data_IF_417226687412
#
_entry.id   IF_417226687412
#
_cell.length_a   1.000
_cell.length_b   1.000
_cell.length_c   1.000
_cell.angle_alpha   90.00
_cell.angle_beta   90.00
_cell.angle_gamma   90.00
#
_symmetry.space_group_name_H-M   'P 1'
#
loop_
_entity.id
_entity.type
_entity.pdbx_description
1 polymer ?
#
# COMPACT_ATOMS: atom_id res chain seq x y z
N UNK A 1 23.41 25.90 -60.99
CA UNK A 1 23.12 24.43 -61.19
C UNK A 1 23.10 24.02 -59.54
N UNK A 2 22.87 24.11 -58.55
CA UNK A 2 22.39 23.40 -57.84
C UNK A 2 21.26 21.92 -57.57
N UNK A 3 21.43 21.53 -57.40
CA UNK A 3 20.08 20.13 -57.47
C UNK A 3 19.16 20.36 -55.84
N UNK A 4 18.22 20.89 -56.55
CA UNK A 4 16.72 21.00 -55.34
C UNK A 4 16.68 19.05 -54.76
N UNK A 5 16.30 18.70 -53.24
CA UNK A 5 16.10 17.48 -52.62
C UNK A 5 15.33 17.87 -51.72
N UNK A 6 14.28 17.13 -51.37
CA UNK A 6 12.71 17.56 -50.58
C UNK A 6 12.78 16.79 -49.14
N UNK A 7 12.05 17.38 -48.16
CA UNK A 7 11.34 16.92 -46.96
C UNK A 7 12.45 15.89 -46.06
N UNK A 8 12.38 16.51 -45.18
CA UNK A 8 10.63 16.46 -44.12
C UNK A 8 10.22 14.99 -43.58
N UNK A 9 10.92 15.32 -42.11
CA UNK A 9 10.15 13.70 -41.85
C UNK A 9 10.32 13.70 -40.43
N UNK A 10 9.51 14.12 -39.56
CA UNK A 10 9.46 14.24 -38.00
C UNK A 10 8.54 12.77 -37.37
N UNK A 11 9.22 11.54 -36.57
CA UNK A 11 8.86 10.44 -36.25
C UNK A 11 7.53 10.15 -35.06
N UNK A 12 6.45 10.41 -35.87
CA UNK A 12 5.52 10.50 -35.20
C UNK A 12 4.50 9.28 -36.27
N UNK A 13 4.98 8.48 -36.13
CA UNK A 13 4.00 6.64 -36.45
C UNK A 13 4.73 5.99 -35.82
N UNK A 14 3.86 5.03 -35.05
CA UNK A 14 3.49 3.85 -34.59
C UNK A 14 3.06 3.08 -33.33
N UNK A 15 1.69 3.73 -33.86
CA UNK A 15 0.50 2.99 -32.74
C UNK A 15 -0.61 3.22 -33.94
N UNK A 16 -1.03 2.36 -34.41
CA UNK A 16 -2.40 2.02 -34.95
C UNK A 16 -2.53 0.38 -34.74
N UNK A 17 -3.98 -0.32 -34.45
CA UNK A 17 -4.02 -1.58 -34.56
C UNK A 17 -4.89 -2.53 -33.52
N UNK A 18 -5.87 -2.01 -32.98
CA UNK A 18 -6.73 -2.64 -32.22
C UNK A 18 -8.21 -1.97 -32.30
N UNK A 19 -9.24 -2.26 -32.60
CA UNK A 19 -10.57 -1.76 -33.12
C UNK A 19 -11.57 -1.05 -31.61
N UNK A 20 -12.46 -0.26 -31.88
CA UNK A 20 -13.26 -0.07 -31.26
C UNK A 20 -14.92 -0.52 -31.84
N UNK A 21 -15.79 -1.07 -30.68
CA UNK A 21 -17.31 -1.28 -30.92
C UNK A 21 -17.46 -2.81 -30.65
N UNK A 22 -18.84 -2.17 -29.62
CA UNK A 22 -20.02 -2.24 -29.54
C UNK A 22 -20.47 -1.30 -28.27
N UNK A 23 -21.36 -0.39 -28.03
CA UNK A 23 -22.28 -0.51 -26.64
C UNK A 23 -23.74 -1.50 -26.26
N UNK A 24 -24.03 -1.13 -25.13
CA UNK A 24 -25.25 -1.57 -25.06
C UNK A 24 -26.30 -2.83 -24.51
N UNK A 25 -26.63 -2.24 -23.09
CA UNK A 25 -28.35 -2.79 -22.90
C UNK A 25 -28.60 -4.13 -22.52
N UNK A 26 -29.06 -4.13 -21.20
CA UNK A 26 -30.13 -5.06 -20.92
C UNK A 26 -29.82 -6.48 -20.13
N UNK A 27 -29.77 -6.54 -18.95
CA UNK A 27 -31.00 -7.64 -17.79
C UNK A 27 -31.98 -8.37 -18.99
N UNK A 28 -31.06 -9.53 -18.19
CA UNK A 28 -32.36 -10.65 -18.60
C UNK A 28 -32.07 -11.72 -17.54
N UNK A 29 -33.31 -12.06 -16.94
CA UNK A 29 -33.37 -12.70 -15.84
C UNK A 29 -33.40 -14.66 -16.20
N UNK A 30 -32.97 -15.79 -15.85
CA UNK A 30 -33.39 -17.16 -16.19
C UNK A 30 -33.00 -17.87 -15.54
N UNK A 31 -33.36 -19.47 -14.65
CA UNK A 31 -33.01 -20.24 -13.95
C UNK A 31 -33.09 -21.55 -14.67
N UNK A 32 -32.11 -22.47 -14.54
CA UNK A 32 -31.89 -24.25 -14.88
C UNK A 32 -31.12 -24.55 -15.85
N UNK A 33 -30.96 -25.57 -15.47
CA UNK A 33 -30.40 -26.99 -14.57
C UNK A 33 -29.33 -27.87 -15.32
N UNK A 34 -28.62 -28.41 -14.32
CA UNK A 34 -28.18 -30.08 -15.13
C UNK A 34 -26.97 -29.67 -15.44
N UNK A 35 -25.59 -30.17 -14.78
CA UNK A 35 -24.78 -30.64 -16.00
C UNK A 35 -23.40 -30.96 -14.87
N UNK A 36 -23.47 -31.75 -14.26
CA UNK A 36 -21.90 -31.88 -13.31
C UNK A 36 -20.56 -31.93 -14.51
N UNK A 37 -19.60 -31.17 -13.96
CA UNK A 37 -18.35 -31.29 -14.31
C UNK A 37 -17.74 -31.03 -13.79
N UNK A 38 -17.22 -31.81 -12.99
CA UNK A 38 -16.06 -31.70 -11.84
C UNK A 38 -15.17 -31.05 -12.16
N UNK A 39 -14.67 -30.06 -12.56
CA UNK A 39 -13.14 -29.53 -12.51
C UNK A 39 -12.44 -29.07 -10.79
N UNK A 40 -11.40 -30.59 -10.99
CA UNK A 40 -10.31 -30.02 -9.99
C UNK A 40 -9.56 -29.19 -10.70
N UNK A 41 -8.41 -28.54 -9.78
CA UNK A 41 -8.45 -27.06 -9.57
C UNK A 41 -7.07 -26.77 -11.18
N UNK A 42 -7.42 -25.56 -11.33
CA UNK A 42 -6.33 -24.90 -11.89
C UNK A 42 -6.42 -23.16 -11.81
N UNK A 43 -5.45 -22.67 -11.10
CA UNK A 43 -5.10 -21.37 -10.71
C UNK A 43 -4.39 -21.43 -11.46
N UNK A 44 -3.82 -20.56 -12.75
CA UNK A 44 -2.44 -20.54 -12.97
C UNK A 44 -2.08 -18.91 -13.34
N UNK A 45 -2.11 -18.45 -12.59
CA UNK A 45 -1.63 -17.29 -12.51
C UNK A 45 0.28 -17.25 -12.32
N UNK A 46 0.77 -18.07 -13.31
CA UNK A 46 2.27 -17.64 -13.70
C UNK A 46 3.04 -16.82 -14.10
N UNK A 47 3.30 -15.61 -13.06
CA UNK A 47 4.20 -15.11 -13.66
C UNK A 47 5.66 -15.64 -13.67
N UNK A 48 6.23 -15.20 -15.11
CA UNK A 48 7.32 -15.90 -15.78
C UNK A 48 8.46 -15.88 -14.73
N UNK A 49 9.24 -17.11 -14.48
CA UNK A 49 10.88 -17.22 -14.13
C UNK A 49 11.74 -16.39 -15.22
N UNK A 50 11.99 -15.44 -14.83
CA UNK A 50 13.14 -14.81 -15.10
C UNK A 50 14.48 -15.52 -14.22
N UNK A 51 15.44 -16.14 -14.94
CA UNK A 51 16.37 -16.27 -14.30
C UNK A 51 17.19 -15.61 -14.24
N UNK A 52 17.37 -15.27 -12.81
CA UNK A 52 19.02 -14.71 -12.37
C UNK A 52 19.99 -15.35 -12.03
N UNK A 53 21.06 -15.08 -12.64
CA UNK A 53 22.97 -15.80 -12.56
C UNK A 53 23.21 -15.34 -11.02
N UNK A 54 23.35 -16.14 -10.29
CA UNK A 54 23.66 -15.93 -8.43
C UNK A 54 25.27 -15.65 -9.21
N UNK A 55 25.43 -14.35 -8.74
CA UNK A 55 26.81 -14.35 -8.71
C UNK A 55 27.11 -14.31 -7.06
N UNK A 56 28.23 -15.15 -6.73
CA UNK A 56 28.63 -15.07 -5.41
C UNK A 56 29.50 -13.62 -4.50
N UNK A 57 28.80 -12.63 -4.48
CA UNK A 57 29.32 -11.73 -3.59
C UNK A 57 29.13 -12.38 -2.06
N UNK A 58 30.16 -11.89 -1.29
CA UNK A 58 30.18 -12.29 0.34
C UNK A 58 30.05 -10.93 0.60
N UNK A 59 28.90 -10.81 0.86
CA UNK A 59 28.87 -9.67 1.59
C UNK A 59 28.91 -9.77 3.19
N UNK A 60 29.44 -9.71 4.24
CA UNK A 60 29.92 -9.73 5.86
C UNK A 60 29.03 -8.26 5.94
N UNK A 61 27.72 -8.81 6.09
CA UNK A 61 26.89 -7.51 6.87
C UNK A 61 27.04 -7.94 8.39
N UNK A 62 27.61 -7.08 9.40
CA UNK A 62 27.88 -6.73 10.60
C UNK A 62 26.40 -7.07 11.34
N UNK A 63 26.00 -8.28 12.04
CA UNK A 63 24.92 -8.56 12.64
C UNK A 63 24.54 -7.49 13.47
N UNK A 64 24.16 -6.02 13.35
CA UNK A 64 23.17 -5.96 14.20
C UNK A 64 22.34 -5.94 14.52
N UNK A 65 21.79 -6.58 15.64
CA UNK A 65 20.69 -7.41 16.54
C UNK A 65 19.35 -6.29 16.21
N UNK A 66 18.88 -6.21 14.98
CA UNK A 66 17.62 -5.23 14.95
C UNK A 66 16.40 -6.12 16.13
N UNK A 67 15.63 -5.16 17.27
CA UNK A 67 15.01 -5.46 18.21
C UNK A 67 13.54 -5.72 16.93
N UNK A 68 13.04 -6.74 16.71
CA UNK A 68 12.36 -7.01 16.04
C UNK A 68 10.65 -6.39 16.86
N UNK A 69 9.83 -5.72 16.29
CA UNK A 69 8.15 -4.94 16.50
C UNK A 69 7.89 -6.64 16.45
N UNK A 70 6.27 -5.91 17.38
CA UNK A 70 5.55 -6.76 16.65
C UNK A 70 5.17 -6.96 15.28
N UNK A 71 4.86 -5.62 14.28
CA UNK A 71 4.71 -5.79 13.11
C UNK A 71 5.72 -6.78 12.22
N UNK A 72 7.05 -6.75 12.64
CA UNK A 72 7.99 -7.55 11.82
C UNK A 72 7.41 -8.76 12.41
N UNK A 73 7.47 -9.08 13.12
CA UNK A 73 7.06 -10.57 13.54
C UNK A 73 5.84 -10.74 12.84
N UNK A 74 5.01 -10.22 12.87
CA UNK A 74 3.60 -10.40 12.05
C UNK A 74 3.82 -10.88 10.98
N UNK A 75 5.05 -10.08 10.03
CA UNK A 75 5.40 -9.82 8.99
C UNK A 75 6.55 -11.54 8.49
N UNK A 76 7.09 -12.10 9.40
CA UNK A 76 7.89 -13.15 9.78
C UNK A 76 6.93 -14.70 9.34
N UNK A 77 5.58 -14.14 10.53
CA UNK A 77 4.95 -15.30 10.31
C UNK A 77 4.33 -15.45 9.40
N UNK A 78 3.60 -14.36 8.53
CA UNK A 78 3.41 -14.33 7.29
C UNK A 78 4.03 -14.43 5.92
N UNK A 79 5.24 -15.09 6.53
CA UNK A 79 5.98 -15.05 5.16
C UNK A 79 5.90 -13.91 4.13
N UNK A 80 5.95 -12.85 4.54
CA UNK A 80 5.91 -11.85 3.84
C UNK A 80 7.36 -10.82 3.75
N UNK A 81 8.35 -11.13 2.61
CA UNK A 81 9.43 -10.29 2.37
C UNK A 81 9.26 -8.36 2.74
N UNK A 82 10.37 -8.12 3.56
CA UNK A 82 10.46 -6.64 4.11
C UNK A 82 12.16 -6.57 4.12
N UNK A 83 12.28 -4.52 4.03
CA UNK A 83 13.29 -4.05 4.35
C UNK A 83 12.77 -3.06 5.69
N UNK A 84 14.00 -3.28 6.47
CA UNK A 84 14.04 -2.21 7.59
C UNK A 84 14.27 -1.02 7.66
N UNK A 85 14.30 -0.26 8.23
CA UNK A 85 14.76 1.31 7.84
C UNK A 85 14.64 1.40 9.31
N UNK A 86 15.70 2.02 9.78
CA UNK A 86 16.35 2.68 11.31
C UNK A 86 17.03 3.99 11.07
N UNK A 87 16.02 5.17 12.00
CA UNK A 87 16.54 6.63 11.73
C UNK A 87 16.57 7.08 12.85
N UNK A 88 17.23 8.24 13.10
CA UNK A 88 18.06 8.61 14.19
C UNK A 88 16.49 9.81 14.57
N UNK A 89 15.42 9.59 15.81
CA UNK A 89 14.24 10.32 15.95
C UNK A 89 14.36 11.12 17.27
N UNK A 90 14.16 12.03 17.58
CA UNK A 90 14.13 12.86 18.80
C UNK A 90 12.77 13.91 18.86
N UNK A 91 12.64 13.84 19.49
CA UNK A 91 11.33 15.04 19.77
C UNK A 91 11.59 16.64 19.56
N UNK A 92 12.88 16.57 19.65
CA UNK A 92 13.68 17.93 19.70
C UNK A 92 13.91 18.68 18.02
N UNK A 93 14.11 17.35 17.51
CA UNK A 93 14.46 17.59 16.20
C UNK A 93 13.99 17.38 14.90
N UNK A 94 13.14 18.00 14.34
CA UNK A 94 12.70 18.31 13.29
C UNK A 94 12.97 17.23 11.79
N UNK A 95 14.72 17.02 11.76
CA UNK A 95 15.37 16.18 10.90
C UNK A 95 14.50 15.02 10.42
N UNK A 96 13.41 14.59 11.42
CA UNK A 96 12.51 13.58 11.21
C UNK A 96 11.93 13.32 9.68
N UNK A 97 11.37 14.67 9.35
CA UNK A 97 10.75 14.87 8.35
C UNK A 97 11.83 14.78 7.07
N UNK A 98 12.72 15.71 7.30
CA UNK A 98 13.43 15.74 6.23
C UNK A 98 14.28 14.06 5.58
N UNK A 99 14.30 13.42 6.67
CA UNK A 99 14.44 11.79 6.63
C UNK A 99 13.37 10.77 5.85
N UNK A 100 12.40 11.29 6.19
CA UNK A 100 10.91 10.57 5.63
C UNK A 100 11.03 10.85 4.15
N UNK A 101 11.52 12.16 4.09
CA UNK A 101 11.14 13.09 2.53
C UNK A 101 12.40 12.05 1.46
N UNK A 102 13.16 11.98 1.78
CA UNK A 102 15.03 11.17 1.44
C UNK A 102 14.65 9.90 1.63
N UNK A 103 13.98 8.89 2.05
CA UNK A 103 13.60 7.51 2.08
C UNK A 103 12.28 7.23 1.25
N UNK A 104 11.79 8.42 1.20
CA UNK A 104 10.64 8.38 0.29
C UNK A 104 11.17 8.69 -1.22
N UNK A 105 12.29 8.90 -1.50
CA UNK A 105 12.74 9.57 -2.66
C UNK A 105 13.57 8.11 -3.06
N UNK A 106 14.12 7.37 -2.18
CA UNK A 106 14.98 6.38 -2.32
C UNK A 106 14.59 5.21 -2.46
N UNK A 107 13.35 4.68 -1.14
CA UNK A 107 13.07 3.49 -1.10
C UNK A 107 11.40 3.53 -1.09
N UNK A 108 10.50 4.29 -1.12
CA UNK A 108 9.35 4.08 -2.20
C UNK A 108 8.29 4.98 -1.14
N UNK A 109 7.38 5.28 -1.41
CA UNK A 109 5.73 5.88 -0.99
C UNK A 109 6.11 5.67 0.92
N UNK A 110 5.50 6.51 1.00
CA UNK A 110 5.60 6.72 2.58
C UNK A 110 3.62 6.73 3.14
N UNK A 111 3.58 5.67 3.64
CA UNK A 111 2.17 5.88 4.19
C UNK A 111 2.00 6.19 5.74
N UNK A 112 1.25 6.37 5.90
CA UNK A 112 1.10 7.21 7.36
C UNK A 112 -0.62 6.10 7.79
N UNK A 113 -0.68 5.76 8.77
CA UNK A 113 -2.03 4.85 9.76
C UNK A 113 -2.41 5.74 10.80
N UNK A 114 -3.78 5.91 10.24
CA UNK A 114 -5.01 6.61 10.75
C UNK A 114 -6.15 5.90 11.43
N UNK A 115 -5.95 5.92 12.73
CA UNK A 115 -7.26 5.28 13.68
C UNK A 115 -8.63 6.24 13.73
N UNK A 116 -9.75 5.78 13.19
CA UNK A 116 -10.87 6.49 13.56
C UNK A 116 -11.73 5.41 14.57
N UNK A 117 -13.25 5.82 14.90
CA UNK A 117 -14.13 4.83 15.75
C UNK A 117 -15.17 6.21 14.51
N UNK A 118 -15.60 4.93 13.71
CA UNK A 118 -17.35 4.88 13.21
C UNK A 118 -18.23 4.58 14.50
N UNK A 119 -19.30 5.58 14.06
CA UNK A 119 -20.37 5.00 15.03
C UNK A 119 -21.11 3.83 15.04
N UNK A 120 -21.27 2.66 14.23
CA UNK A 120 -21.42 1.33 13.63
C UNK A 120 -20.47 0.40 14.25
N UNK A 121 -19.15 0.25 13.18
CA UNK A 121 -18.27 -0.65 13.58
C UNK A 121 -17.57 -0.26 14.51
N UNK A 122 -17.29 1.10 15.23
CA UNK A 122 -16.34 1.09 16.36
C UNK A 122 -14.61 1.24 15.72
N UNK A 123 -13.80 1.03 15.99
CA UNK A 123 -12.67 1.08 15.38
C UNK A 123 -12.30 0.85 14.31
N UNK A 124 -11.85 1.62 13.44
CA UNK A 124 -11.34 1.22 11.95
C UNK A 124 -10.13 1.90 11.36
N UNK A 125 -9.30 1.41 11.08
CA UNK A 125 -7.78 2.15 10.63
C UNK A 125 -7.60 2.25 8.87
N UNK A 126 -7.22 3.48 8.32
CA UNK A 126 -6.98 3.85 7.32
C UNK A 126 -5.77 3.83 7.36
N UNK A 127 -4.98 3.53 6.48
CA UNK A 127 -3.67 3.83 5.54
C UNK A 127 -3.45 4.35 4.07
N UNK A 128 -2.71 5.99 4.57
CA UNK A 128 -2.79 6.55 3.42
C UNK A 128 -1.32 7.29 2.97
N UNK A 129 -1.29 7.50 1.81
CA UNK A 129 0.36 8.12 1.68
C UNK A 129 0.15 9.39 2.01
N UNK A 130 1.88 9.66 3.04
CA UNK A 130 1.85 10.74 3.92
C UNK A 130 1.42 12.46 3.54
N UNK A 131 1.37 12.39 2.33
CA UNK A 131 1.09 14.04 1.41
C UNK A 131 -0.59 13.79 1.05
N UNK A 132 -1.09 12.80 1.76
CA UNK A 132 -2.69 13.09 1.49
C UNK A 132 -2.95 13.25 2.92
N UNK A 133 -4.37 14.01 2.81
CA UNK A 133 -5.06 13.77 3.77
C UNK A 133 -6.50 12.74 3.99
N UNK A 134 -7.24 12.56 5.14
CA UNK A 134 -8.00 10.97 5.06
C UNK A 134 -9.75 11.55 4.65
N UNK A 135 -10.22 11.18 3.86
CA UNK A 135 -11.50 12.07 3.83
C UNK A 135 -12.62 11.46 4.70
N UNK A 136 -13.05 12.02 5.43
CA UNK A 136 -13.68 11.53 6.50
C UNK A 136 -15.27 10.98 5.80
N UNK A 137 -15.49 11.56 5.04
CA UNK A 137 -16.55 10.95 4.35
C UNK A 137 -16.40 9.27 3.26
N UNK A 138 -15.75 9.57 2.54
CA UNK A 138 -15.01 8.22 1.79
C UNK A 138 -14.92 7.93 2.34
N UNK A 139 -14.38 7.92 3.98
CA UNK A 139 -13.39 7.24 4.93
C UNK A 139 -15.36 5.88 5.95
N UNK A 140 -15.85 7.56 5.99
CA UNK A 140 -17.34 6.25 6.47
C UNK A 140 -18.09 5.92 5.75
N UNK A 141 -18.43 6.17 4.64
CA UNK A 141 -19.04 5.33 3.87
C UNK A 141 -18.61 4.08 3.42
N UNK A 142 -16.86 3.94 3.07
CA UNK A 142 -16.45 2.18 2.87
C UNK A 142 -16.38 1.64 4.15
N UNK A 143 -16.41 2.22 5.33
CA UNK A 143 -16.08 1.47 6.20
C UNK A 143 -17.70 1.36 7.13
N UNK A 144 -18.50 1.30 6.07
CA UNK A 144 -20.10 1.41 6.93
C UNK A 144 -20.67 2.12 7.40
N UNK A 145 -20.04 2.86 7.60
CA UNK A 145 -20.44 3.97 9.10
C UNK A 145 -21.22 5.28 8.19
N UNK A 146 -21.97 5.64 9.19
CA UNK A 146 -22.92 7.25 8.92
C UNK A 146 -22.07 8.32 9.16
N UNK A 147 -21.25 8.00 10.65
CA UNK A 147 -20.26 9.08 10.39
C UNK A 147 -18.92 8.27 11.33
N UNK A 148 -17.77 9.22 10.80
CA UNK A 148 -16.12 8.56 11.37
C UNK A 148 -15.24 9.94 12.11
N UNK A 149 -14.67 9.67 13.43
CA UNK A 149 -14.19 10.79 13.94
C UNK A 149 -12.80 9.72 14.33
N UNK A 150 -11.51 10.86 14.36
CA UNK A 150 -10.68 10.83 14.46
C UNK A 150 -9.98 9.88 15.83
N UNK A 151 -9.34 9.12 16.28
CA UNK A 151 -9.72 8.26 17.67
C UNK A 151 -8.50 9.83 17.61
N UNK A 152 -8.91 9.85 19.59
CA UNK A 152 -8.07 10.94 19.97
C UNK A 152 -6.60 10.30 20.86
N UNK A 153 -5.62 10.90 20.27
CA UNK A 153 -4.36 10.78 20.34
C UNK A 153 -4.02 9.98 21.75
N UNK A 154 -4.55 10.56 22.74
CA UNK A 154 -4.48 9.67 24.20
C UNK A 154 -5.14 8.37 24.33
N UNK A 155 -5.74 7.88 23.58
CA UNK A 155 -6.54 6.62 23.52
C UNK A 155 -5.90 5.82 22.26
N UNK A 156 -4.95 6.14 21.70
CA UNK A 156 -3.92 5.42 20.27
C UNK A 156 -3.42 3.83 21.42
N UNK A 157 -2.86 4.27 22.59
CA UNK A 157 -1.56 3.21 22.74
C UNK A 157 -2.84 2.28 23.64
N UNK A 158 -3.44 2.75 24.12
CA UNK A 158 -4.38 1.49 24.75
C UNK A 158 -5.10 0.73 23.67
N UNK A 159 -5.60 1.58 23.09
CA UNK A 159 -6.57 0.83 21.59
C UNK A 159 -5.61 -0.16 20.75
N UNK A 160 -4.88 0.57 20.32
CA UNK A 160 -3.69 -0.12 19.05
C UNK A 160 -2.81 -0.80 19.16
N UNK A 161 -1.81 -0.42 20.90
CA UNK A 161 -0.49 -1.08 21.75
C UNK A 161 0.62 -0.14 20.55
N UNK A 162 0.22 0.78 19.92
CA UNK A 162 1.36 1.69 19.40
C UNK A 162 1.47 3.07 19.66
N UNK A 163 1.96 3.72 19.86
CA UNK A 163 2.39 5.25 20.12
C UNK A 163 2.06 6.08 19.31
N UNK A 164 2.07 7.55 19.12
CA UNK A 164 2.28 8.41 18.01
C UNK A 164 3.48 8.26 17.70
N UNK A 165 3.61 8.68 16.31
CA UNK A 165 4.71 8.80 15.74
C UNK A 165 5.36 7.00 15.99
N UNK A 166 4.89 5.99 16.07
CA UNK A 166 4.87 4.59 15.98
C UNK A 166 3.98 3.60 15.43
N UNK A 167 2.37 4.52 15.26
CA UNK A 167 1.61 3.49 14.86
C UNK A 167 1.78 2.84 13.21
N UNK A 168 1.85 1.82 13.59
CA UNK A 168 1.67 0.45 12.16
C UNK A 168 0.72 -0.03 12.12
N UNK A 169 0.17 -0.40 10.70
CA UNK A 169 -1.25 -1.16 10.32
C UNK A 169 -0.90 -2.24 10.57
N UNK A 170 -0.09 -2.98 11.21
CA UNK A 170 0.24 -4.67 10.97
C UNK A 170 0.76 -4.85 12.68
N UNK A 171 -0.04 -6.07 12.96
CA UNK A 171 0.27 -6.13 14.62
C UNK A 171 -0.39 -5.26 15.06
N UNK A 172 -1.59 -4.67 15.57
CA UNK A 172 -2.09 -4.41 16.07
C UNK A 172 -2.54 -4.90 17.43
N UNK A 173 -2.62 -5.10 18.30
CA UNK A 173 -3.53 -5.51 19.46
C UNK A 173 -4.49 -6.50 19.55
N UNK A 174 -5.74 -5.49 18.27
CA UNK A 174 -7.13 -6.47 18.03
C UNK A 174 -6.44 -6.41 16.62
N UNK A 175 -7.28 -7.15 15.99
CA UNK A 175 -7.69 -6.83 14.53
C UNK A 175 -8.76 -6.13 14.48
N UNK A 176 -8.33 -4.94 13.17
CA UNK A 176 -9.57 -3.82 13.15
C UNK A 176 -9.85 -3.88 11.36
N UNK A 177 -10.54 -3.43 10.96
CA UNK A 177 -11.40 -3.21 9.64
C UNK A 177 -10.27 -2.00 9.36
N UNK A 178 -9.56 -2.51 8.06
CA UNK A 178 -8.33 -1.39 7.26
C UNK A 178 -8.47 -1.71 6.27
N UNK A 179 -8.49 -0.30 5.95
CA UNK A 179 -8.26 0.51 4.53
C UNK A 179 -7.30 0.96 4.02
N UNK A 180 -6.97 0.84 3.18
CA UNK A 180 -5.65 1.06 2.46
C UNK A 180 -6.00 1.92 1.46
N UNK A 181 -5.57 3.29 0.86
CA UNK A 181 -5.49 3.81 -0.44
C UNK A 181 -5.11 3.67 -1.52
N UNK A 182 -6.10 3.67 -2.38
CA UNK A 182 -5.80 2.98 -3.63
C UNK A 182 -4.99 3.43 -4.12
N UNK A 183 -4.47 4.49 -4.21
CA UNK A 183 -2.53 5.20 -4.72
C UNK A 183 -1.47 3.95 -4.30
N UNK A 184 -2.34 2.86 -3.80
CA UNK A 184 -1.06 1.93 -3.36
C UNK A 184 -0.68 0.72 -4.22
N UNK A 185 -1.83 0.82 -5.45
CA UNK A 185 -1.99 0.28 -6.45
C UNK A 185 -0.91 0.61 -7.91
N UNK A 186 -0.64 2.21 -7.57
CA UNK A 186 0.77 2.80 -8.74
C UNK A 186 2.34 2.39 -8.01
N UNK A 187 2.14 2.38 -6.86
CA UNK A 187 3.22 2.31 -5.86
C UNK A 187 4.43 1.09 -6.08
N UNK A 188 5.55 1.20 -6.75
CA UNK A 188 6.34 -0.55 -6.61
C UNK A 188 6.85 -1.03 -5.20
N UNK A 189 7.11 0.09 -4.26
CA UNK A 189 7.34 -0.19 -3.02
C UNK A 189 6.78 0.53 -1.54
N UNK A 190 6.24 0.34 -0.69
CA UNK A 190 5.81 1.30 0.02
C UNK A 190 6.28 1.26 1.66
N UNK A 191 6.44 2.21 2.29
CA UNK A 191 7.43 2.82 3.30
C UNK A 191 5.71 2.62 4.65
N UNK A 192 5.96 1.66 5.44
CA UNK A 192 4.93 2.01 6.43
C UNK A 192 5.54 2.08 8.17
N UNK A 193 5.46 2.34 8.79
CA UNK A 193 5.82 2.31 10.39
C UNK A 193 6.04 0.69 10.88
N UNK A 194 7.40 0.67 11.16
CA UNK A 194 7.61 -0.47 11.72
C UNK A 194 7.11 -0.42 13.39
N UNK A 195 6.09 0.29 13.90
CA UNK A 195 5.51 -0.28 15.16
C UNK A 195 6.42 0.38 16.14
N UNK A 196 7.06 1.43 15.58
CA UNK A 196 7.81 1.72 16.94
C UNK A 196 8.73 3.86 16.00
N UNK A 197 9.07 4.58 17.10
CA UNK A 197 9.52 5.92 16.42
C UNK A 197 10.60 5.41 15.75
N UNK A 198 10.94 6.32 14.79
CA UNK A 198 12.66 5.53 13.90
C UNK A 198 12.62 4.43 13.32
N UNK A 199 11.89 3.46 13.17
CA UNK A 199 11.41 2.99 11.89
C UNK A 199 10.78 2.59 11.15
N UNK A 200 10.83 2.27 9.72
CA UNK A 200 10.02 2.01 8.64
C UNK A 200 10.19 1.10 8.82
N UNK A 201 9.21 0.15 7.74
CA UNK A 201 9.56 -1.12 7.24
C UNK A 201 8.84 -1.28 5.30
N UNK A 202 9.57 -1.75 4.62
CA UNK A 202 9.31 -1.35 3.09
C UNK A 202 8.94 -2.85 2.63
N UNK A 203 7.92 -2.88 2.39
CA UNK A 203 7.31 -4.11 1.31
C UNK A 203 6.78 -3.36 0.11
N UNK A 204 6.31 -4.55 -0.51
CA UNK A 204 5.14 -4.78 -1.40
C UNK A 204 3.97 -4.25 -1.37
N UNK A 205 3.40 -3.70 -1.87
CA UNK A 205 1.68 -3.44 -1.69
C UNK A 205 0.94 -4.59 -1.60
N UNK A 206 1.59 -5.49 -1.82
CA UNK A 206 0.55 -6.62 -1.86
C UNK A 206 1.44 -7.42 -0.73
N UNK A 207 1.89 -7.52 -0.28
CA UNK A 207 2.68 -7.96 1.16
C UNK A 207 1.66 -7.36 2.15
N UNK A 208 1.44 -5.70 1.99
CA UNK A 208 1.18 -4.93 2.76
C UNK A 208 -0.47 -5.59 2.72
N UNK A 209 -1.36 -5.28 2.17
CA UNK A 209 -2.42 -5.87 1.56
C UNK A 209 -2.90 -7.23 2.19
N UNK A 210 -1.88 -8.21 2.47
CA UNK A 210 -2.12 -9.53 3.20
C UNK A 210 -1.72 -9.42 4.15
N UNK A 211 -0.43 -8.34 5.35
CA UNK A 211 -0.19 -8.44 6.23
C UNK A 211 -1.40 -7.70 7.63
N UNK A 212 -1.96 -6.72 6.76
CA UNK A 212 -2.89 -5.66 7.05
C UNK A 212 -4.06 -6.14 7.46
N UNK A 213 -3.98 -7.33 6.13
CA UNK A 213 -5.41 -7.77 5.94
C UNK A 213 -6.75 -6.29 5.62
N UNK A 214 -6.04 -5.62 4.54
CA UNK A 214 -6.32 -4.17 4.21
C UNK A 214 -7.41 -4.71 2.90
N UNK A 215 -8.35 -3.68 2.65
CA UNK A 215 -8.91 -3.30 1.54
C UNK A 215 -8.49 -2.26 0.68
N UNK A 216 -8.56 -2.26 -0.74
CA UNK A 216 -8.43 -0.85 -1.54
C UNK A 216 -9.45 -0.51 -1.64
N UNK A 217 -9.61 1.07 -1.09
CA UNK A 217 -10.64 1.65 -1.01
C UNK A 217 -9.66 3.14 -1.39
N UNK A 218 -10.94 4.47 -1.97
CA UNK A 218 -10.92 5.51 -1.98
C UNK A 218 -11.27 6.26 -1.03
N UNK A 219 -9.86 6.63 -0.08
CA UNK A 219 -10.20 7.10 1.24
C UNK A 219 -9.64 8.56 1.40
N UNK A 220 -8.91 8.93 0.57
CA UNK A 220 -7.57 10.18 0.21
C UNK A 220 -8.78 11.48 -0.16
N UNK A 221 -8.23 12.62 0.27
CA UNK A 221 -8.48 13.91 -0.47
C UNK A 221 -7.21 14.35 -0.51
N UNK A 222 -7.06 15.64 -1.10
CA UNK A 222 -5.56 16.49 -1.05
C UNK A 222 -5.86 17.55 0.06
N UNK A 223 -4.51 17.76 0.55
CA UNK A 223 -4.03 18.55 1.73
C UNK A 223 -4.76 20.32 1.19
N UNK A 224 -5.44 20.38 2.13
CA UNK A 224 -5.70 22.03 2.09
C UNK A 224 -4.72 22.86 2.45
N UNK A 225 -3.86 23.31 1.45
CA UNK A 225 -3.14 24.22 1.71
C UNK A 225 -3.33 25.48 2.31
#
# INVERSE_FOLDING_TARGET
MPRTWSTNQNPASKYQGLPQHCAGKSLFFALFYAGTITFSGCNPYTYGKIGIIRQKGKMTVKNKKITKTNAMRMLDKQKCSYTVHEYAWSEDHLDALSVLEKMSQDAGAVYKTIVAVGDKTGVVVGVIPAQNELDLKAFAKVSGNKRIEMLPLKDLEATTGYIRGGCSPIGMKKAFPTYLSHHVLDEKSVLVSGGKRGTQIELSPADLMIAAHAKVEEITKEKDE
#
